data_IF_919087998383
#
_entry.id   IF_919087998383
#
_cell.length_a   1.000
_cell.length_b   1.000
_cell.length_c   1.000
_cell.angle_alpha   90.00
_cell.angle_beta   90.00
_cell.angle_gamma   90.00
#
_symmetry.space_group_name_H-M   'P 1'
#
loop_
_entity.id
_entity.type
_entity.pdbx_description
1 polymer ?
#
# COMPACT_ATOMS: atom_id res chain seq x y z
N UNK A 1 0.12 6.81 13.33
CA UNK A 1 1.23 6.41 13.23
C UNK A 1 2.48 6.93 13.18
N UNK A 2 3.13 6.34 14.63
CA UNK A 2 4.54 6.65 14.40
C UNK A 2 5.75 6.43 13.13
N UNK A 3 6.71 7.33 13.28
CA UNK A 3 7.72 7.37 12.00
C UNK A 3 8.70 5.95 12.17
N UNK A 4 8.77 5.70 13.29
CA UNK A 4 9.84 4.33 13.55
C UNK A 4 8.82 3.16 13.12
N UNK A 5 7.04 3.37 12.95
CA UNK A 5 6.63 1.61 12.82
C UNK A 5 6.17 2.48 11.58
N UNK A 6 5.96 3.17 11.13
CA UNK A 6 6.23 3.41 9.29
C UNK A 6 7.38 3.28 8.72
N UNK A 7 8.39 3.58 8.92
CA UNK A 7 9.75 3.01 8.29
C UNK A 7 9.86 1.65 8.42
N UNK A 8 9.62 0.66 9.45
CA UNK A 8 9.55 -0.40 9.85
C UNK A 8 8.55 -1.45 8.85
N UNK A 9 7.41 -1.09 8.51
CA UNK A 9 6.32 -1.16 7.65
C UNK A 9 6.73 -0.93 6.35
N UNK A 10 7.95 -0.07 6.30
CA UNK A 10 8.16 0.31 4.44
C UNK A 10 8.71 -0.47 4.16
N UNK A 11 10.09 -0.98 5.41
CA UNK A 11 11.00 -1.12 5.13
C UNK A 11 10.77 -3.13 4.70
N UNK A 12 9.78 -3.46 5.26
CA UNK A 12 9.33 -5.06 5.30
C UNK A 12 8.68 -5.16 4.53
N UNK A 13 7.92 -3.95 3.59
CA UNK A 13 6.75 -4.07 2.76
C UNK A 13 7.94 -4.73 1.33
N UNK A 14 8.57 -3.51 0.96
CA UNK A 14 9.62 -3.44 -0.19
C UNK A 14 10.65 -4.65 0.01
N UNK A 15 11.33 -4.84 1.10
CA UNK A 15 11.68 -6.17 0.81
C UNK A 15 11.40 -7.37 0.54
N UNK A 16 9.82 -7.50 1.35
CA UNK A 16 8.98 -8.74 0.45
C UNK A 16 8.59 -9.06 -0.71
N UNK A 17 8.22 -7.42 -1.55
CA UNK A 17 7.80 -7.27 -2.97
C UNK A 17 9.11 -8.10 -3.57
N UNK A 18 10.43 -6.84 -3.05
CA UNK A 18 11.94 -7.37 -3.66
C UNK A 18 12.43 -9.00 -3.86
N UNK A 19 12.15 -9.92 -3.01
CA UNK A 19 12.06 -11.20 -2.52
C UNK A 19 10.98 -12.32 -3.08
N UNK A 20 9.93 -11.51 -3.31
CA UNK A 20 8.94 -11.99 -4.05
C UNK A 20 9.29 -12.01 -5.69
N UNK A 21 9.78 -11.06 -5.98
CA UNK A 21 10.23 -10.49 -7.50
C UNK A 21 11.69 -10.10 -7.93
N UNK A 22 12.29 -11.30 -7.73
CA UNK A 22 13.88 -10.57 -7.77
C UNK A 22 14.18 -10.22 -9.18
N UNK A 23 13.03 -10.38 -10.55
CA UNK A 23 13.84 -9.75 -11.71
C UNK A 23 13.49 -8.58 -11.46
N UNK A 24 12.39 -7.82 -10.73
CA UNK A 24 12.43 -6.10 -10.67
C UNK A 24 13.69 -5.43 -10.13
N UNK A 25 14.79 -6.32 -9.68
CA UNK A 25 16.05 -5.53 -9.29
C UNK A 25 16.78 -5.75 -10.61
N UNK A 26 16.75 -6.88 -11.20
CA UNK A 26 17.54 -6.73 -12.34
C UNK A 26 17.34 -6.09 -13.88
N UNK A 27 15.96 -5.43 -13.49
CA UNK A 27 14.94 -4.64 -14.41
C UNK A 27 15.23 -3.37 -14.38
N UNK A 28 14.93 -2.72 -12.99
CA UNK A 28 14.82 -1.24 -12.57
C UNK A 28 16.15 -0.95 -11.72
N UNK A 29 16.43 -1.62 -11.29
CA UNK A 29 17.54 -1.79 -10.07
C UNK A 29 17.58 -0.38 -8.96
N UNK A 30 18.08 0.09 -8.20
CA UNK A 30 18.01 1.28 -7.28
C UNK A 30 17.15 2.07 -7.37
N UNK A 31 16.95 2.60 -8.58
CA UNK A 31 15.78 3.71 -9.23
C UNK A 31 14.69 3.28 -8.66
N UNK A 32 14.34 1.70 -9.38
CA UNK A 32 12.99 0.57 -8.99
C UNK A 32 12.42 0.88 -7.80
N UNK A 33 13.63 0.49 -7.07
CA UNK A 33 13.87 0.06 -5.28
C UNK A 33 13.21 1.43 -4.65
N UNK A 34 14.05 2.50 -4.97
CA UNK A 34 13.61 3.57 -4.21
C UNK A 34 11.71 4.15 -4.98
N UNK A 35 11.38 3.59 -5.84
CA UNK A 35 10.37 4.09 -6.48
C UNK A 35 9.02 3.15 -5.77
N UNK A 36 9.45 2.11 -5.46
CA UNK A 36 8.68 1.50 -4.55
C UNK A 36 8.65 1.78 -3.27
N UNK A 37 9.24 1.89 -2.50
CA UNK A 37 9.62 2.79 -1.15
C UNK A 37 9.22 3.73 -0.70
N UNK A 38 8.51 4.59 -2.15
CA UNK A 38 7.91 5.88 -1.93
C UNK A 38 6.48 5.81 -2.12
N UNK A 39 6.53 4.94 -3.20
CA UNK A 39 5.10 4.29 -3.37
C UNK A 39 3.93 3.54 -2.10
N UNK A 40 4.80 3.14 -0.89
CA UNK A 40 4.81 2.52 0.71
C UNK A 40 4.56 3.70 1.70
N UNK A 41 5.33 4.43 1.45
CA UNK A 41 5.33 5.67 2.07
C UNK A 41 3.87 6.51 1.70
N UNK A 42 3.93 6.59 0.50
CA UNK A 42 2.51 7.02 0.26
C UNK A 42 0.97 6.91 0.55
N UNK A 43 1.19 5.38 0.40
CA UNK A 43 0.24 4.42 0.69
C UNK A 43 -0.29 4.63 2.18
N UNK A 44 0.74 4.58 3.05
CA UNK A 44 0.60 4.39 4.60
C UNK A 44 0.24 6.30 5.04
N UNK A 45 1.16 7.28 3.85
CA UNK A 45 0.47 8.66 4.47
C UNK A 45 -0.99 8.76 4.10
N UNK A 46 -1.42 8.65 3.10
CA UNK A 46 -3.06 8.19 3.25
C UNK A 46 -3.98 7.45 3.94
N UNK A 47 -3.39 6.44 4.41
CA UNK A 47 -4.30 5.60 5.75
C UNK A 47 -4.35 6.48 6.91
N UNK A 48 -2.69 7.35 6.80
CA UNK A 48 -2.93 8.49 7.98
C UNK A 48 -3.92 9.35 8.11
N UNK A 49 -4.03 10.24 6.85
CA UNK A 49 -4.60 11.25 6.34
C UNK A 49 -6.03 10.82 6.13
N UNK A 50 -6.59 9.56 6.26
CA UNK A 50 -7.98 8.95 6.05
C UNK A 50 -8.69 8.84 7.67
N UNK A 51 -7.95 8.22 8.67
CA UNK A 51 -8.10 7.93 9.76
C UNK A 51 -7.70 9.41 10.62
N UNK A 52 -7.27 10.48 10.56
CA UNK A 52 -7.12 11.84 10.84
C UNK A 52 -8.34 12.68 10.75
N UNK A 53 -9.02 12.15 9.24
CA UNK A 53 -10.42 12.75 8.96
C UNK A 53 -11.23 12.15 9.43
N UNK A 54 -11.03 10.85 9.94
CA UNK A 54 -12.32 10.26 9.93
C UNK A 54 -13.22 9.96 8.78
N UNK A 55 -12.89 9.62 7.79
CA UNK A 55 -13.57 10.01 5.96
C UNK A 55 -12.64 8.63 5.40
N UNK A 56 -13.11 7.81 5.39
CA UNK A 56 -12.81 6.19 5.10
C UNK A 56 -12.89 6.49 3.16
N UNK A 57 -13.99 7.26 2.57
CA UNK A 57 -13.96 8.04 1.15
C UNK A 57 -12.20 8.45 0.59
N UNK A 58 -12.06 9.43 1.65
CA UNK A 58 -11.08 9.69 1.12
C UNK A 58 -9.77 8.72 0.48
N UNK A 59 -9.51 7.42 1.20
CA UNK A 59 -8.52 6.05 0.92
C UNK A 59 -9.34 6.04 -0.37
N UNK A 60 -10.53 5.95 -0.50
CA UNK A 60 -11.60 5.12 -1.60
C UNK A 60 -11.10 5.85 -2.59
N UNK A 61 -11.04 7.06 -2.90
CA UNK A 61 -10.58 7.83 -3.54
C UNK A 61 -9.34 7.69 -4.69
N UNK A 62 -8.68 7.87 -3.65
CA UNK A 62 -6.85 7.17 -3.64
C UNK A 62 -6.91 6.09 -4.38
N UNK A 63 -7.34 5.04 -3.70
CA UNK A 63 -7.28 3.61 -4.43
C UNK A 63 -7.72 3.46 -5.54
N UNK A 64 -8.66 4.32 -6.46
CA UNK A 64 -9.15 4.45 -7.51
C UNK A 64 -8.84 5.38 -8.74
N UNK A 65 -8.19 6.58 -7.80
CA UNK A 65 -7.01 7.24 -8.70
C UNK A 65 -5.48 6.69 -8.87
N UNK A 66 -5.33 5.87 -7.97
CA UNK A 66 -4.05 5.04 -7.90
C UNK A 66 -4.19 3.75 -8.68
N UNK A 67 -5.46 2.90 -8.97
CA UNK A 67 -5.64 2.29 -10.48
C UNK A 67 -5.41 2.67 -11.16
N UNK A 68 -6.30 3.74 -11.58
CA UNK A 68 -6.40 4.63 -12.78
C UNK A 68 -5.38 5.09 -13.56
N UNK A 69 -4.04 5.37 -12.59
CA UNK A 69 -3.24 6.16 -13.14
C UNK A 69 -1.94 4.69 -13.56
N UNK A 70 -2.23 3.58 -12.79
CA UNK A 70 -1.01 2.83 -12.67
C UNK A 70 -1.54 1.78 -14.32
N UNK A 71 -2.87 1.10 -13.90
CA UNK A 71 -3.28 0.62 -15.31
C UNK A 71 -3.02 1.44 -16.62
N UNK A 72 -3.36 2.75 -16.83
CA UNK A 72 -3.25 3.54 -17.64
C UNK A 72 -1.56 3.35 -18.52
N UNK A 73 -0.93 3.13 -17.14
CA UNK A 73 0.90 2.31 -17.72
C UNK A 73 1.31 0.96 -17.93
N UNK A 74 0.12 0.29 -18.15
CA UNK A 74 -0.26 -0.80 -18.06
C UNK A 74 0.55 -1.51 -16.80
N UNK A 75 0.43 -1.29 -15.80
CA UNK A 75 0.97 -1.94 -14.09
C UNK A 75 -0.23 -2.40 -14.18
N UNK A 76 -0.55 -3.53 -14.16
CA UNK A 76 -1.39 -4.22 -13.50
C UNK A 76 -2.53 -4.44 -12.16
N UNK A 77 -3.75 -4.16 -11.81
CA UNK A 77 -4.07 -3.82 -10.49
C UNK A 77 -3.92 -4.65 -9.56
N UNK A 78 -3.12 -6.32 -10.18
CA UNK A 78 -3.20 -6.97 -8.96
C UNK A 78 -1.93 -6.78 -8.08
N UNK A 79 -0.95 -5.91 -8.92
CA UNK A 79 0.09 -5.65 -8.00
C UNK A 79 -0.02 -4.05 -6.89
N UNK A 80 -1.19 -3.72 -7.35
CA UNK A 80 -1.85 -2.39 -5.81
C UNK A 80 -2.35 -3.61 -5.20
N UNK A 81 -3.14 -4.78 -5.77
CA UNK A 81 -3.74 -5.69 -4.48
C UNK A 81 -2.75 -6.26 -3.43
N UNK A 82 -1.68 -6.81 -4.16
CA UNK A 82 -0.40 -7.62 -3.45
C UNK A 82 0.21 -6.50 -2.48
N UNK A 83 0.27 -5.43 -2.86
CA UNK A 83 0.86 -4.45 -1.79
C UNK A 83 0.01 -4.17 -0.52
N UNK A 84 -1.00 -3.90 -1.00
CA UNK A 84 -1.80 -3.90 0.20
C UNK A 84 -2.28 -4.66 0.82
N UNK A 85 -2.32 -5.83 0.40
CA UNK A 85 -2.03 -7.11 1.51
C UNK A 85 -0.98 -7.54 2.11
N UNK A 86 0.54 -7.18 1.57
CA UNK A 86 1.39 -6.62 2.45
C UNK A 86 1.45 -6.11 3.62
N UNK A 87 1.17 -4.57 3.64
CA UNK A 87 0.58 -3.66 3.80
C UNK A 87 -0.38 -3.73 5.12
N UNK A 88 -0.97 -5.04 5.02
CA UNK A 88 -2.70 -5.37 5.57
C UNK A 88 -1.31 -6.01 6.75
N UNK A 89 -0.82 -7.02 6.57
CA UNK A 89 -0.03 -8.32 7.17
C UNK A 89 1.02 -7.64 8.41
N UNK A 90 1.47 -6.16 7.67
CA UNK A 90 2.36 -5.68 8.39
C UNK A 90 1.71 -4.43 9.82
N UNK A 91 0.74 -3.99 10.01
CA UNK A 91 -0.41 -3.77 10.55
C UNK A 91 -0.35 -4.27 11.78
N UNK A 92 -0.63 -5.02 12.08
CA UNK A 92 -0.60 -5.74 13.37
C UNK A 92 0.26 -5.55 14.44
N UNK A 93 1.57 -4.87 13.99
CA UNK A 93 2.80 -4.41 14.31
C UNK A 93 2.56 -3.04 15.48
N UNK A 94 1.45 -2.28 14.91
CA UNK A 94 1.50 -0.91 15.70
C UNK A 94 1.20 -0.60 16.83
N UNK A 95 1.82 -0.06 17.78
CA UNK A 95 1.22 0.17 19.00
C UNK A 95 -0.20 -0.02 19.17
N UNK A 96 -0.94 1.35 18.57
CA UNK A 96 -2.13 2.13 18.46
C UNK A 96 -3.39 1.13 17.98
N UNK A 97 -3.65 0.14 18.21
CA UNK A 97 -4.96 -0.89 17.95
C UNK A 97 -5.89 -0.58 17.42
N UNK A 98 -6.45 0.75 17.69
CA UNK A 98 -7.34 1.57 17.01
C UNK A 98 -7.44 1.88 15.11
N UNK A 99 -6.28 2.95 15.61
CA UNK A 99 -5.63 2.75 14.06
C UNK A 99 -4.93 1.70 13.13
N UNK A 100 -4.22 0.87 13.60
CA UNK A 100 -3.68 -0.70 12.93
C UNK A 100 -5.59 -0.80 12.50
N UNK A 101 -6.75 -1.21 12.97
CA UNK A 101 -7.46 -1.89 13.09
C UNK A 101 -8.47 -1.07 12.08
N UNK A 102 -8.71 0.44 11.95
CA UNK A 102 -8.95 1.46 11.26
C UNK A 102 -8.40 1.24 9.29
N UNK A 103 -7.00 1.33 9.43
CA UNK A 103 -5.70 1.22 8.67
C UNK A 103 -6.18 0.11 7.82
N UNK A 104 -6.51 -1.36 8.43
CA UNK A 104 -6.97 -2.76 7.84
C UNK A 104 -7.93 -2.54 7.32
N UNK A 105 -9.43 -2.06 8.04
CA UNK A 105 -10.56 -2.20 6.97
C UNK A 105 -10.36 -0.96 6.25
N UNK A 106 -9.80 0.21 5.77
CA UNK A 106 -9.35 0.75 4.82
C UNK A 106 -8.92 0.10 3.53
N UNK A 107 -7.77 -0.88 3.34
CA UNK A 107 -6.99 -1.40 2.83
C UNK A 107 -7.83 -2.69 2.81
N UNK A 108 -8.51 -3.30 3.55
CA UNK A 108 -9.89 -4.44 3.09
C UNK A 108 -10.95 -3.37 2.02
N UNK A 109 -11.60 -2.38 2.56
CA UNK A 109 -12.62 -2.12 1.47
C UNK A 109 -11.44 -1.88 -0.33
N UNK A 110 -10.48 -1.22 -0.03
CA UNK A 110 -9.92 -1.24 -1.46
C UNK A 110 -9.41 -2.11 -1.87
N UNK A 111 -8.93 -2.97 -1.38
CA UNK A 111 -8.58 -4.17 -2.25
C UNK A 111 -9.76 -5.39 -2.79
N UNK A 112 -11.14 -5.06 -1.96
CA UNK A 112 -12.67 -5.94 -2.52
C UNK A 112 -13.16 -4.87 -3.91
N UNK A 113 -12.86 -3.37 -3.54
CA UNK A 113 -13.30 -3.00 -4.65
C UNK A 113 -11.96 -3.31 -6.42
N UNK A 114 -11.01 -3.22 -5.80
CA UNK A 114 -9.92 -3.20 -7.01
C UNK A 114 -9.90 -4.63 -7.29
N UNK A 115 -10.39 -5.56 -6.73
CA UNK A 115 -10.71 -7.18 -7.16
C UNK A 115 -12.34 -7.17 -7.95
N UNK A 116 -13.27 -6.49 -7.52
CA UNK A 116 -14.56 -6.52 -8.12
C UNK A 116 -13.80 -5.62 -9.60
N UNK A 117 -13.35 -4.78 -9.23
CA UNK A 117 -13.23 -3.88 -10.68
C UNK A 117 -12.10 -4.95 -11.54
N UNK A 118 -11.55 -6.00 -11.42
CA UNK A 118 -10.75 -6.97 -12.52
C UNK A 118 -11.50 -8.08 -12.96
N UNK A 119 -12.41 -8.07 -12.70
CA UNK A 119 -13.39 -9.13 -13.39
C UNK A 119 -13.94 -9.20 -14.31
#
# INVERSE_FOLDING_TARGET
MKASEREKVVEQVVHEIYEAYPFLWERFGENGHKRTTEDNYHHLDHLSTTYNMGEEQFFMDYTKWLQTVLTSRNVGTELIIDNYERLYRHLDKLEDQEESNAYKDYLTSGIQFLKATNE
#
